data_IF_190811376257
#
_entry.id   IF_190811376257
#
_cell.length_a   1.000
_cell.length_b   1.000
_cell.length_c   1.000
_cell.angle_alpha   90.00
_cell.angle_beta   90.00
_cell.angle_gamma   90.00
#
_symmetry.space_group_name_H-M   'P 1'
#
loop_
_entity.id
_entity.type
_entity.pdbx_description
1 polymer ?
#
# COMPACT_ATOMS: atom_id res chain seq x y z
N UNK A 1 -0.88 -19.29 7.75
CA UNK A 1 -1.20 -18.69 6.42
C UNK A 1 0.14 -17.96 5.85
N UNK A 2 0.70 -18.60 4.77
CA UNK A 2 1.68 -18.19 4.03
C UNK A 2 1.13 -16.80 2.60
N UNK A 3 1.28 -15.76 3.43
CA UNK A 3 1.35 -14.80 2.66
C UNK A 3 1.72 -14.75 1.47
N UNK A 4 1.19 -14.94 0.21
CA UNK A 4 1.72 -15.29 -1.06
C UNK A 4 2.19 -13.65 -0.92
N UNK A 5 3.25 -13.91 -1.41
CA UNK A 5 4.11 -12.50 -1.96
C UNK A 5 3.26 -12.06 -3.37
N UNK A 6 2.67 -11.36 -3.30
CA UNK A 6 1.85 -10.68 -4.71
C UNK A 6 2.83 -9.91 -5.12
N UNK A 7 3.20 -10.34 -6.64
CA UNK A 7 4.39 -9.69 -7.28
C UNK A 7 4.77 -8.43 -7.35
N UNK A 8 4.08 -7.39 -6.71
CA UNK A 8 4.24 -5.87 -6.89
C UNK A 8 3.86 -5.56 -5.14
N UNK A 9 3.38 -6.25 -4.37
CA UNK A 9 3.49 -5.88 -2.66
C UNK A 9 4.85 -5.64 -2.23
N UNK A 10 4.59 -4.60 -1.20
CA UNK A 10 6.10 -4.44 -0.42
C UNK A 10 6.06 -5.47 0.76
N UNK A 11 7.45 -5.68 0.70
CA UNK A 11 7.82 -6.62 2.48
C UNK A 11 7.01 -6.25 3.25
N UNK A 12 6.94 -7.32 4.35
CA UNK A 12 6.39 -6.90 5.66
C UNK A 12 7.94 -5.95 6.11
N UNK A 13 7.68 -4.74 6.89
CA UNK A 13 8.40 -4.22 7.47
C UNK A 13 8.95 -2.90 7.45
N UNK A 14 8.66 -1.42 8.52
CA UNK A 14 9.15 -0.40 7.55
C UNK A 14 10.40 0.24 6.73
N UNK A 15 11.72 -1.15 7.24
CA UNK A 15 12.40 -0.80 6.45
C UNK A 15 12.65 -1.24 5.25
N UNK A 16 11.55 -1.79 4.51
CA UNK A 16 10.89 -2.46 3.12
C UNK A 16 10.12 -1.30 2.37
N UNK A 17 9.74 -0.25 3.21
CA UNK A 17 8.82 0.92 2.52
C UNK A 17 9.48 1.94 1.76
N UNK A 18 8.55 1.91 0.14
CA UNK A 18 9.24 2.03 -0.70
C UNK A 18 8.02 3.28 -1.04
N UNK A 19 8.67 3.82 -2.15
CA UNK A 19 7.72 5.03 -2.65
C UNK A 19 6.86 4.15 -3.74
N UNK A 20 5.55 4.58 -4.10
CA UNK A 20 4.45 4.29 -5.29
C UNK A 20 4.80 4.53 -6.07
N UNK A 21 5.10 3.41 -7.16
CA UNK A 21 5.25 3.53 -9.07
C UNK A 21 4.05 3.68 -9.35
N UNK A 22 4.23 4.51 -10.38
CA UNK A 22 3.52 4.95 -11.48
C UNK A 22 2.42 4.37 -11.96
N UNK A 23 1.89 2.98 -11.67
CA UNK A 23 1.16 2.31 -11.82
C UNK A 23 0.14 2.21 -10.63
N UNK A 24 0.75 2.18 -9.36
CA UNK A 24 0.16 2.05 -8.17
C UNK A 24 -0.51 3.47 -8.08
N UNK A 25 -0.03 4.66 -7.98
CA UNK A 25 -0.37 5.87 -8.42
C UNK A 25 -1.84 6.01 -9.03
N UNK A 26 -1.71 6.23 -10.35
CA UNK A 26 -2.60 5.84 -11.03
C UNK A 26 -4.05 5.05 -10.94
N UNK A 27 -3.60 3.90 -10.15
CA UNK A 27 -4.56 2.72 -9.32
C UNK A 27 -5.38 3.81 -7.98
N UNK A 28 -4.50 4.36 -7.53
CA UNK A 28 -5.07 4.73 -5.89
C UNK A 28 -5.28 6.38 -6.05
N UNK A 29 -4.88 7.05 -6.98
CA UNK A 29 -5.07 8.58 -7.09
C UNK A 29 -3.95 9.35 -5.70
N UNK A 30 -3.08 8.28 -5.65
CA UNK A 30 -2.12 8.59 -4.41
C UNK A 30 -0.91 9.41 -5.20
N UNK A 31 -0.27 10.45 -4.30
CA UNK A 31 0.56 11.02 -5.40
C UNK A 31 2.07 9.86 -4.85
N UNK A 32 2.92 10.26 -5.89
CA UNK A 32 4.28 9.39 -6.45
C UNK A 32 5.66 9.32 -5.07
N UNK A 33 5.10 10.28 -4.02
CA UNK A 33 6.30 10.41 -2.80
C UNK A 33 5.60 10.01 -1.55
N UNK A 34 4.22 9.87 -1.69
CA UNK A 34 3.77 8.37 -0.95
C UNK A 34 4.77 6.99 -0.51
N UNK A 35 4.86 6.92 0.42
CA UNK A 35 5.53 5.26 1.16
C UNK A 35 4.84 4.35 1.40
N UNK A 36 5.03 3.17 0.57
CA UNK A 36 4.20 2.04 1.22
C UNK A 36 5.09 0.83 1.84
N UNK A 37 4.47 0.15 2.64
CA UNK A 37 4.61 -0.55 3.64
C UNK A 37 3.98 -2.10 3.80
N UNK A 38 4.30 -2.72 4.16
CA UNK A 38 3.63 -3.77 4.70
C UNK A 38 3.78 -3.70 6.07
N UNK A 39 2.81 -3.90 6.98
CA UNK A 39 2.93 -3.49 8.84
C UNK A 39 3.32 -4.52 9.00
N UNK A 40 3.71 -4.84 9.85
CA UNK A 40 4.17 -6.19 10.42
C UNK A 40 3.52 -6.20 11.76
N UNK A 41 2.77 -5.29 12.30
CA UNK A 41 1.77 -5.60 13.19
C UNK A 41 0.53 -5.96 12.83
N UNK A 42 -0.33 -6.08 11.43
CA UNK A 42 -1.34 -6.06 10.98
C UNK A 42 -1.33 -6.42 9.73
N UNK A 43 -0.39 -7.08 9.32
CA UNK A 43 -0.31 -7.54 8.07
C UNK A 43 -0.90 -6.72 6.72
N UNK A 44 -1.63 -5.28 7.05
CA UNK A 44 -1.68 -4.25 6.01
C UNK A 44 -0.89 -3.16 5.33
N UNK A 45 -1.03 -3.39 4.23
CA UNK A 45 -0.44 -2.22 3.64
C UNK A 45 -0.21 -0.31 4.15
N UNK A 46 0.51 -0.42 4.84
CA UNK A 46 0.55 1.36 5.79
C UNK A 46 0.76 1.98 4.79
N UNK A 47 0.58 3.70 4.56
CA UNK A 47 0.90 4.59 3.75
C UNK A 47 1.68 5.42 4.30
N UNK A 48 2.62 6.08 4.18
CA UNK A 48 3.96 7.09 5.10
C UNK A 48 4.06 8.13 4.07
N UNK A 49 3.62 9.35 4.65
CA UNK A 49 3.27 10.65 4.02
C UNK A 49 2.38 10.59 3.35
N UNK A 50 1.17 9.99 3.84
CA UNK A 50 -0.04 10.31 2.88
C UNK A 50 -0.82 10.94 4.03
N UNK A 51 -1.40 11.81 3.19
CA UNK A 51 -2.33 12.39 3.88
C UNK A 51 -4.06 12.34 3.46
N UNK A 52 -4.55 11.00 3.60
CA UNK A 52 -5.67 10.51 3.83
C UNK A 52 -6.65 11.00 3.59
N UNK A 53 -7.56 11.93 2.78
CA UNK A 53 -8.71 12.49 3.22
C UNK A 53 -10.00 11.15 3.06
N UNK A 54 -10.69 11.47 4.08
CA UNK A 54 -11.46 10.55 4.34
C UNK A 54 -12.19 9.08 4.91
N UNK A 55 -10.34 9.01 5.72
CA UNK A 55 -10.07 7.85 6.79
C UNK A 55 -9.62 6.86 6.34
N UNK A 56 -10.55 5.91 7.62
CA UNK A 56 -9.84 4.54 7.68
C UNK A 56 -10.77 3.86 6.42
N UNK A 57 -11.70 4.45 5.41
CA UNK A 57 -12.75 4.07 4.91
C UNK A 57 -11.50 4.25 3.43
N UNK A 58 -11.50 5.03 3.02
CA UNK A 58 -10.48 5.60 2.11
C UNK A 58 -9.35 4.74 2.06
N UNK A 59 -8.80 4.60 3.33
CA UNK A 59 -7.41 3.89 3.62
C UNK A 59 -7.64 2.21 2.98
N UNK A 60 -9.28 1.50 3.64
CA UNK A 60 -9.45 0.46 2.99
C UNK A 60 -9.76 0.06 1.49
N UNK A 61 -10.31 1.52 1.13
CA UNK A 61 -10.84 1.30 -0.59
C UNK A 61 -9.20 1.34 -0.98
N UNK A 62 -8.32 1.98 -1.04
CA UNK A 62 -7.29 2.10 -1.88
C UNK A 62 -6.50 0.44 -1.32
N UNK A 63 -6.41 0.17 -0.08
CA UNK A 63 -5.96 -1.14 -0.19
C UNK A 63 -6.08 -2.32 -0.84
N UNK A 64 -7.92 -2.26 -1.27
CA UNK A 64 -8.39 -3.34 -1.91
C UNK A 64 -8.02 -3.16 -3.31
N UNK A 65 -7.58 -1.75 -3.91
CA UNK A 65 -6.87 -1.36 -4.83
C UNK A 65 -5.69 -2.11 -5.44
N UNK A 66 -4.96 -1.76 -4.45
CA UNK A 66 -3.86 -2.13 -4.51
C UNK A 66 -3.67 -4.18 -4.35
N UNK A 67 -4.51 -4.14 -3.28
CA UNK A 67 -4.41 -5.65 -3.20
C UNK A 67 -4.95 -6.20 -4.66
N UNK A 68 -5.89 -5.94 -5.31
CA UNK A 68 -6.60 -5.87 -6.74
C UNK A 68 -5.16 -6.25 -8.07
N UNK A 69 -4.68 -5.07 -8.00
CA UNK A 69 -3.25 -4.59 -8.73
C UNK A 69 -2.11 -5.64 -8.96
N UNK A 70 -1.80 -6.17 -7.42
CA UNK A 70 -0.91 -6.90 -6.98
C UNK A 70 -0.70 -8.25 -7.69
N UNK A 71 -2.23 -8.60 -7.25
CA UNK A 71 -2.47 -10.32 -7.75
C UNK A 71 -3.24 -10.86 -6.68
#
# INVERSE_FOLDING_TARGET
MGMTMKRGAPRVGRRYARKMTRLECEATDLPRWVSIYTSPATGNTAFKNADIVGGAKTVNAIRKKLNKFWG
#
